data_IF_606182417615
#
_entry.id   IF_606182417615
#
_cell.length_a   1.000
_cell.length_b   1.000
_cell.length_c   1.000
_cell.angle_alpha   90.00
_cell.angle_beta   90.00
_cell.angle_gamma   90.00
#
_symmetry.space_group_name_H-M   'P 1'
#
loop_
_entity.id
_entity.type
_entity.pdbx_description
1 polymer ?
#
# COMPACT_ATOMS: atom_id res chain seq x y z
N UNK A 1 -28.05 19.57 -31.57
CA UNK A 1 -27.88 18.93 -30.01
C UNK A 1 -26.96 18.68 -29.71
N UNK A 2 -25.56 18.32 -29.30
CA UNK A 2 -24.29 17.57 -29.16
C UNK A 2 -25.23 16.52 -27.86
N UNK A 3 -24.73 15.09 -28.58
CA UNK A 3 -25.32 13.78 -27.59
C UNK A 3 -23.80 13.96 -27.03
N UNK A 4 -23.83 14.19 -25.45
CA UNK A 4 -22.93 13.78 -24.48
C UNK A 4 -23.47 11.95 -24.49
N UNK A 5 -22.40 11.54 -25.02
CA UNK A 5 -22.21 9.77 -24.77
C UNK A 5 -21.46 9.45 -23.94
N UNK A 6 -22.07 8.76 -22.52
CA UNK A 6 -20.87 8.51 -21.38
C UNK A 6 -19.93 7.75 -21.50
N UNK A 7 -19.04 7.46 -20.76
CA UNK A 7 -17.57 7.51 -20.87
C UNK A 7 -17.48 5.96 -19.96
N UNK A 8 -18.05 4.39 -20.38
CA UNK A 8 -18.05 3.28 -19.89
C UNK A 8 -16.50 2.94 -19.40
N UNK A 9 -16.08 3.52 -18.49
CA UNK A 9 -14.98 2.77 -17.64
C UNK A 9 -15.19 1.67 -16.85
N UNK A 10 -15.30 0.44 -17.84
CA UNK A 10 -14.82 -1.30 -17.62
C UNK A 10 -13.16 -1.24 -16.94
N UNK A 11 -13.37 -1.37 -15.91
CA UNK A 11 -11.79 -1.54 -15.43
C UNK A 11 -12.34 -3.22 -15.15
N UNK A 12 -11.79 -4.09 -15.63
CA UNK A 12 -11.38 -5.05 -15.77
C UNK A 12 -10.15 -5.57 -14.97
N UNK A 13 -10.01 -6.06 -13.73
CA UNK A 13 -8.85 -6.20 -12.70
C UNK A 13 -9.00 -7.83 -12.86
N UNK A 14 -7.95 -8.32 -13.88
CA UNK A 14 -8.13 -9.70 -14.10
C UNK A 14 -6.39 -9.71 -13.42
N UNK A 15 -6.19 -9.70 -12.08
CA UNK A 15 -5.03 -10.11 -11.52
C UNK A 15 -5.09 -11.46 -10.81
N UNK A 16 -4.33 -12.10 -11.12
CA UNK A 16 -4.16 -13.98 -11.12
C UNK A 16 -2.94 -13.41 -9.72
N UNK A 17 -3.57 -14.06 -8.61
CA UNK A 17 -2.75 -13.87 -7.16
C UNK A 17 -1.27 -14.99 -6.97
N UNK A 18 -0.28 -14.29 -8.01
CA UNK A 18 1.11 -15.30 -7.98
C UNK A 18 1.34 -14.49 -6.44
N UNK A 19 2.08 -14.91 -5.42
CA UNK A 19 1.92 -14.64 -4.31
C UNK A 19 3.13 -13.78 -4.28
N UNK A 20 3.61 -13.17 -5.30
CA UNK A 20 4.58 -11.98 -4.85
C UNK A 20 4.92 -10.97 -3.78
N UNK A 21 5.99 -10.70 -3.44
CA UNK A 21 6.25 -9.56 -2.70
C UNK A 21 5.29 -8.24 -2.63
N UNK A 22 5.04 -7.76 -1.58
CA UNK A 22 4.29 -6.24 -2.26
C UNK A 22 5.08 -6.00 -2.03
N UNK A 23 4.74 -4.57 -3.45
CA UNK A 23 5.55 -3.44 -4.13
C UNK A 23 5.31 -2.27 -3.97
N UNK A 24 6.63 -1.86 -3.32
CA UNK A 24 6.48 -0.31 -2.70
C UNK A 24 6.42 0.63 -3.94
N UNK A 25 5.17 1.65 -4.02
CA UNK A 25 4.79 2.46 -5.08
C UNK A 25 5.16 3.91 -4.56
N UNK A 26 4.99 4.99 -5.45
CA UNK A 26 5.15 6.46 -4.93
C UNK A 26 3.54 6.32 -5.33
N UNK A 27 3.49 7.87 -5.16
CA UNK A 27 2.00 8.70 -5.29
C UNK A 27 1.50 8.69 -6.42
N UNK A 28 2.22 9.04 -7.34
CA UNK A 28 2.06 9.06 -9.42
C UNK A 28 1.29 7.37 -9.09
N UNK A 29 2.29 6.42 -9.22
CA UNK A 29 1.61 5.12 -9.19
C UNK A 29 0.48 4.67 -8.77
N UNK A 30 0.44 4.87 -6.90
CA UNK A 30 -0.61 4.63 -6.92
C UNK A 30 -1.81 5.06 -7.32
N UNK A 31 -1.87 6.52 -8.19
CA UNK A 31 -3.34 6.86 -8.22
C UNK A 31 -3.71 5.98 -9.95
N UNK A 32 -3.29 4.99 -10.48
CA UNK A 32 -3.40 3.81 -10.86
C UNK A 32 -3.73 2.68 -10.66
N UNK A 33 -4.07 2.35 -9.49
CA UNK A 33 -4.28 1.51 -8.57
C UNK A 33 -5.73 1.11 -7.74
N UNK A 34 -6.22 0.39 -7.39
CA UNK A 34 -7.33 -0.08 -6.67
C UNK A 34 -6.72 0.05 -5.17
N UNK A 35 -6.96 1.13 -4.56
CA UNK A 35 -7.23 1.18 -3.14
C UNK A 35 -8.32 0.26 -1.86
N UNK A 36 -7.29 -0.24 -1.10
CA UNK A 36 -7.70 -1.41 -0.84
C UNK A 36 -7.70 -0.96 1.07
N UNK A 37 -7.52 0.81 0.77
CA UNK A 37 -7.82 1.39 2.41
C UNK A 37 -5.91 1.72 3.27
N UNK A 38 -6.17 1.57 4.37
CA UNK A 38 -4.72 2.05 5.04
C UNK A 38 -4.64 1.14 6.27
N UNK A 39 -3.24 0.83 6.29
CA UNK A 39 -2.71 0.18 7.61
C UNK A 39 -2.07 0.45 8.57
N UNK A 40 -2.40 0.70 9.81
CA UNK A 40 -0.90 1.03 10.30
C UNK A 40 -0.01 0.04 11.49
N UNK A 41 0.60 -0.29 11.56
CA UNK A 41 1.53 -0.95 12.50
C UNK A 41 2.34 -0.12 13.23
N UNK A 42 2.50 -0.86 15.10
CA UNK A 42 3.50 -0.54 15.89
C UNK A 42 4.38 -1.81 15.68
N UNK A 43 5.57 -1.43 15.40
CA UNK A 43 6.87 -2.71 15.29
C UNK A 43 8.24 -2.05 16.29
N UNK A 44 8.42 -3.15 16.91
CA UNK A 44 9.82 -3.21 17.48
C UNK A 44 11.17 -3.29 16.85
N UNK A 45 11.82 -2.19 16.35
CA UNK A 45 12.77 -2.68 15.39
C UNK A 45 13.81 -1.71 15.61
N UNK A 46 15.12 -1.67 15.30
CA UNK A 46 16.27 -0.58 15.36
C UNK A 46 16.22 0.03 14.34
N UNK A 47 15.80 -0.14 13.08
CA UNK A 47 15.80 0.92 12.04
C UNK A 47 14.65 0.29 11.19
N UNK A 48 14.15 2.25 10.79
CA UNK A 48 13.13 2.36 9.47
C UNK A 48 12.76 0.68 8.50
N UNK A 49 14.08 0.37 7.74
CA UNK A 49 13.71 -0.57 6.69
C UNK A 49 13.27 -1.78 7.16
N UNK A 50 13.16 -2.46 8.44
CA UNK A 50 12.60 -3.40 9.45
C UNK A 50 11.35 -2.84 9.40
N UNK A 51 11.14 -1.53 9.50
CA UNK A 51 9.62 -1.60 10.18
C UNK A 51 8.37 -1.91 8.31
N UNK A 52 9.45 -0.92 7.55
CA UNK A 52 8.65 -0.75 6.66
C UNK A 52 8.53 -2.15 5.70
N UNK A 53 9.73 -3.21 6.01
CA UNK A 53 9.69 -4.42 6.21
C UNK A 53 8.31 -5.03 6.31
N UNK A 54 8.42 -4.59 7.53
CA UNK A 54 7.01 -5.61 8.56
C UNK A 54 5.82 -4.73 7.94
N UNK A 55 5.16 -3.43 7.28
CA UNK A 55 4.43 -3.32 6.60
C UNK A 55 4.28 -4.30 5.02
N UNK A 56 5.32 -4.60 4.46
CA UNK A 56 5.07 -5.23 2.98
C UNK A 56 4.58 -6.67 3.28
N UNK A 57 5.05 -7.38 4.68
CA UNK A 57 4.61 -8.60 4.71
C UNK A 57 3.23 -8.60 5.51
N UNK A 58 2.71 -7.09 6.20
CA UNK A 58 1.19 -7.25 6.12
C UNK A 58 0.11 -7.22 4.79
N UNK A 59 0.80 -6.43 3.92
CA UNK A 59 -0.02 -6.27 2.75
C UNK A 59 0.15 -7.25 2.11
N UNK A 60 1.13 -8.00 1.92
CA UNK A 60 1.33 -9.86 1.41
C UNK A 60 0.19 -10.20 2.10
N UNK A 61 -0.13 -10.56 3.65
CA UNK A 61 -1.36 -11.39 4.17
C UNK A 61 -2.49 -10.70 3.99
N UNK A 62 -2.51 -9.23 3.75
CA UNK A 62 -3.85 -8.84 3.34
C UNK A 62 -4.05 -9.31 1.52
N UNK A 63 -3.53 -9.44 1.17
CA UNK A 63 -3.51 -9.40 -0.84
C UNK A 63 -3.53 -8.57 -1.02
N UNK A 64 -2.79 -7.72 -0.92
CA UNK A 64 -2.50 -6.35 -1.46
C UNK A 64 -1.00 -6.60 -2.56
N UNK A 65 -1.08 -6.18 -3.65
CA UNK A 65 -0.08 -6.27 -4.59
C UNK A 65 1.10 -5.02 -4.65
N UNK A 66 0.45 -3.96 -3.85
CA UNK A 66 1.31 -2.78 -3.63
C UNK A 66 0.53 -1.89 -2.44
N UNK A 67 1.56 -1.59 -2.01
CA UNK A 67 1.46 -0.47 -0.73
C UNK A 67 2.75 0.77 -0.43
N UNK A 68 1.91 1.94 -0.42
CA UNK A 68 2.60 3.17 -0.33
C UNK A 68 2.20 3.29 1.05
N UNK A 69 4.05 3.54 1.82
CA UNK A 69 4.33 4.29 3.03
C UNK A 69 4.07 5.64 3.35
N UNK A 70 3.10 6.05 4.23
CA UNK A 70 2.27 7.59 4.11
C UNK A 70 2.82 7.99 5.26
N UNK A 71 3.55 7.45 6.15
CA UNK A 71 3.96 7.58 7.92
C UNK A 71 4.82 6.74 8.09
N UNK A 72 6.21 7.15 8.55
CA UNK A 72 7.06 6.62 9.57
C UNK A 72 7.29 7.26 10.66
N UNK A 73 7.49 7.05 11.52
CA UNK A 73 8.11 7.83 12.92
C UNK A 73 8.01 6.89 14.07
N UNK A 74 9.35 7.43 14.82
CA UNK A 74 10.03 6.59 15.71
C UNK A 74 9.29 7.35 17.50
N UNK A 75 9.25 6.67 18.24
CA UNK A 75 9.36 7.44 19.77
C UNK A 75 11.14 7.60 20.03
N UNK A 76 11.08 8.78 20.29
CA UNK A 76 12.81 9.11 20.77
C UNK A 76 13.82 9.03 21.27
N UNK A 77 13.59 7.51 22.27
CA UNK A 77 14.51 6.65 22.91
C UNK A 77 13.99 5.51 22.63
N UNK A 78 12.72 5.47 21.85
CA UNK A 78 12.23 3.76 21.90
C UNK A 78 12.49 2.95 20.57
N UNK A 79 13.44 1.78 20.27
CA UNK A 79 13.24 0.52 19.43
C UNK A 79 11.89 0.88 18.61
N UNK A 80 10.51 1.50 18.59
CA UNK A 80 9.27 1.11 18.69
C UNK A 80 9.39 2.50 17.39
N UNK A 81 8.54 1.83 16.27
CA UNK A 81 8.40 2.68 14.37
C UNK A 81 7.04 2.32 14.63
N UNK A 82 5.92 3.53 14.75
CA UNK A 82 4.94 3.51 14.51
C UNK A 82 4.83 3.78 12.79
N UNK A 83 4.21 2.72 11.41
CA UNK A 83 4.06 2.92 10.45
C UNK A 83 2.51 2.40 10.05
N UNK A 84 2.11 3.79 9.16
CA UNK A 84 1.08 3.79 8.11
C UNK A 84 1.26 3.66 6.82
N UNK A 85 0.60 2.41 6.15
CA UNK A 85 0.91 2.39 4.91
C UNK A 85 -0.95 2.27 4.51
N UNK A 86 -0.63 2.51 2.84
CA UNK A 86 -1.76 2.50 2.06
C UNK A 86 -1.57 1.30 1.07
N UNK A 87 -2.77 0.31 0.62
CA UNK A 87 -2.50 -0.63 0.42
C UNK A 87 -3.55 -1.12 -1.18
N UNK A 88 -3.08 -1.31 -1.97
CA UNK A 88 -3.38 -1.10 -3.58
C UNK A 88 -3.23 -2.87 -3.64
N UNK A 89 -4.71 -2.75 -4.84
CA UNK A 89 -4.66 -4.32 -5.78
C UNK A 89 -3.93 -3.38 -7.14
#
# INVERSE_FOLDING_TARGET
MKKSAALIALLFSLGAGSAMAATQVNSQQAQQLQSMGTVSSSVQVADMDQAVSAIAKKAESMNAGHYRVIAANSQDDSNQWWVSAELYR
#
